data_IF_905640960071
#
_entry.id   IF_905640960071
#
_cell.length_a   1.000
_cell.length_b   1.000
_cell.length_c   1.000
_cell.angle_alpha   90.00
_cell.angle_beta   90.00
_cell.angle_gamma   90.00
#
_symmetry.space_group_name_H-M   'P 1'
#
loop_
_entity.id
_entity.type
_entity.pdbx_description
1 polymer ?
#
# COMPACT_ATOMS: atom_id res chain seq x y z
N UNK A 1 19.33 7.71 11.68
CA UNK A 1 18.84 8.54 10.63
C UNK A 1 18.46 7.62 9.33
N UNK A 2 19.33 7.25 8.96
CA UNK A 2 19.08 6.19 7.89
C UNK A 2 17.99 4.72 7.84
N UNK A 3 17.87 4.22 9.01
CA UNK A 3 16.90 3.17 9.45
C UNK A 3 15.61 3.74 9.23
N UNK A 4 15.38 5.14 9.81
CA UNK A 4 14.01 5.63 10.24
C UNK A 4 13.65 5.66 8.43
N UNK A 5 14.94 6.80 7.38
CA UNK A 5 14.20 7.11 5.69
C UNK A 5 14.19 5.51 5.40
N UNK A 6 15.07 4.52 5.35
CA UNK A 6 14.70 2.97 4.92
C UNK A 6 13.39 2.62 4.90
N UNK A 7 12.92 2.80 6.95
CA UNK A 7 11.74 1.82 7.18
C UNK A 7 10.82 2.88 6.48
N UNK A 8 10.87 4.34 6.71
CA UNK A 8 9.71 5.04 5.97
C UNK A 8 9.25 4.34 4.29
N UNK A 9 10.21 5.04 3.67
CA UNK A 9 10.40 4.05 2.19
C UNK A 9 9.75 2.89 1.73
N UNK A 10 10.03 1.66 2.71
CA UNK A 10 9.74 0.31 2.41
C UNK A 10 8.51 0.38 3.15
N UNK A 11 7.89 0.99 4.05
CA UNK A 11 6.36 0.80 4.64
C UNK A 11 5.59 1.80 3.72
N UNK A 12 5.78 2.64 2.84
CA UNK A 12 5.25 3.54 1.75
C UNK A 12 5.29 1.92 0.81
N UNK A 13 6.32 2.12 0.17
CA UNK A 13 6.49 1.08 -1.06
C UNK A 13 5.64 -0.21 -0.81
N UNK A 14 5.10 -0.51 0.37
CA UNK A 14 4.52 -1.82 1.06
C UNK A 14 2.80 -1.56 0.81
N UNK A 15 2.60 -0.21 1.34
CA UNK A 15 1.27 0.34 1.50
C UNK A 15 0.92 0.75 0.01
N UNK A 16 1.63 1.02 -0.84
CA UNK A 16 1.02 1.43 -2.26
C UNK A 16 1.26 -0.20 -3.12
N UNK A 17 1.85 -1.00 -2.94
CA UNK A 17 1.47 -2.14 -3.40
C UNK A 17 0.85 -3.07 -2.91
N UNK A 18 0.01 -2.92 -1.75
CA UNK A 18 -0.87 -3.31 -1.13
C UNK A 18 -2.55 -2.87 -1.37
N UNK A 19 -2.49 -1.24 -1.73
CA UNK A 19 -3.09 -0.54 -2.22
C UNK A 19 -3.84 -1.00 -3.53
N UNK A 20 -2.71 -1.43 -4.26
CA UNK A 20 -2.98 -1.60 -5.86
C UNK A 20 -3.38 -3.05 -5.85
N UNK A 21 -3.06 -3.94 -5.23
CA UNK A 21 -3.34 -5.56 -5.17
C UNK A 21 -5.01 -5.45 -4.46
N UNK A 22 -5.38 -4.51 -3.67
CA UNK A 22 -6.97 -4.37 -3.03
C UNK A 22 -7.66 -3.86 -4.50
N UNK A 23 -7.14 -2.53 -4.64
CA UNK A 23 -7.93 -2.20 -5.84
C UNK A 23 -7.80 -3.13 -7.47
N UNK A 24 -7.65 -4.11 -7.59
CA UNK A 24 -7.34 -5.14 -8.61
C UNK A 24 -8.11 -6.31 -8.39
N UNK A 25 -8.32 -6.36 -7.27
CA UNK A 25 -8.94 -7.64 -6.23
C UNK A 25 -10.19 -7.34 -6.43
N UNK A 26 -10.70 -5.84 -5.69
CA UNK A 26 -11.87 -5.49 -5.31
C UNK A 26 -12.72 -5.52 -6.09
N UNK A 27 -13.92 -6.32 -6.07
CA UNK A 27 -15.25 -6.58 -7.07
C UNK A 27 -16.29 -4.73 -7.17
N UNK A 28 -16.73 -4.98 -8.57
CA UNK A 28 -17.44 -3.44 -9.00
C UNK A 28 -18.70 -3.14 -8.16
N UNK A 29 -18.82 -3.43 -6.70
CA UNK A 29 -19.74 -3.14 -5.87
C UNK A 29 -19.43 -2.00 -4.55
N UNK A 30 -19.80 -0.84 -4.48
CA UNK A 30 -19.67 0.55 -3.77
C UNK A 30 -19.55 -0.26 -2.32
N UNK A 31 -20.00 -0.92 -2.03
CA UNK A 31 -20.01 -1.13 -0.22
C UNK A 31 -18.61 -2.41 -0.12
N UNK A 32 -18.22 -3.17 -1.31
CA UNK A 32 -17.42 -3.46 -1.01
C UNK A 32 -16.14 -2.72 -1.35
N UNK A 33 -16.32 -2.12 -2.35
CA UNK A 33 -15.55 -1.03 -2.24
C UNK A 33 -15.12 -0.43 -1.56
N UNK A 34 -15.39 0.42 -0.49
CA UNK A 34 -15.40 0.67 0.55
C UNK A 34 -15.03 -0.20 2.01
N UNK A 35 -15.22 -1.02 1.68
CA UNK A 35 -14.07 -1.71 2.72
C UNK A 35 -12.81 -2.14 2.12
N UNK A 36 -12.74 -2.32 1.08
CA UNK A 36 -11.51 -2.70 0.29
C UNK A 36 -10.22 -1.19 0.77
N UNK A 37 -10.82 0.03 0.60
CA UNK A 37 -10.37 1.20 0.81
C UNK A 37 -10.31 1.25 2.70
N UNK A 38 -11.17 0.89 3.71
CA UNK A 38 -10.95 1.23 5.03
C UNK A 38 -9.53 -0.28 5.27
N UNK A 39 -9.78 -1.40 4.34
CA UNK A 39 -8.86 -2.40 4.56
C UNK A 39 -7.30 -2.00 4.38
N UNK A 40 -7.09 -0.67 3.62
CA UNK A 40 -5.88 -0.36 3.05
C UNK A 40 -5.19 0.36 4.14
N UNK A 41 -6.44 0.87 4.70
CA UNK A 41 -6.09 1.99 6.03
C UNK A 41 -5.27 1.30 7.26
N UNK A 42 -6.20 0.06 7.66
CA UNK A 42 -5.59 -0.61 8.52
C UNK A 42 -4.64 -1.12 8.77
N UNK A 43 -4.36 -2.16 7.56
CA UNK A 43 -2.98 -3.02 7.38
C UNK A 43 -2.08 -2.17 7.14
N UNK A 44 -2.06 -1.12 6.40
CA UNK A 44 -0.20 0.11 6.37
C UNK A 44 0.40 -0.07 7.61
N UNK A 45 -0.35 0.11 8.66
CA UNK A 45 0.54 0.85 10.08
C UNK A 45 0.81 -0.67 11.06
N UNK A 46 0.00 -1.77 10.08
CA UNK A 46 0.03 -3.30 10.71
C UNK A 46 1.62 -3.44 10.02
N UNK A 47 1.79 -3.52 9.09
CA UNK A 47 3.14 -3.84 7.66
C UNK A 47 4.21 -3.05 8.28
N UNK A 48 3.86 -1.73 8.38
CA UNK A 48 4.83 -0.88 8.97
C UNK A 48 5.44 -1.32 10.07
N UNK A 49 4.68 -1.92 11.24
CA UNK A 49 5.07 -2.27 12.27
C UNK A 49 5.95 -3.46 12.23
N UNK A 50 5.62 -4.43 11.09
CA UNK A 50 6.38 -5.85 10.83
C UNK A 50 7.62 -5.74 10.56
N UNK A 51 7.65 -4.83 9.37
CA UNK A 51 9.01 -4.05 8.87
C UNK A 51 10.03 -3.97 9.98
N UNK A 52 8.94 -2.53 11.01
CA UNK A 52 10.58 -2.39 11.89
C UNK A 52 10.74 -3.19 12.58
N UNK A 53 9.76 -4.38 12.93
CA UNK A 53 10.22 -5.56 13.87
C UNK A 53 12.01 -6.04 13.52
N UNK A 54 11.42 -6.43 12.04
CA UNK A 54 12.33 -6.66 10.99
C UNK A 54 13.89 -6.38 11.07
N UNK A 55 13.86 -4.91 10.59
CA UNK A 55 14.89 -4.16 10.44
C UNK A 55 15.42 -4.19 11.78
N UNK A 56 14.62 -3.63 12.87
CA UNK A 56 15.52 -3.59 14.11
C UNK A 56 16.09 -4.60 14.69
N UNK A 57 15.60 -5.98 14.64
CA UNK A 57 16.10 -7.04 14.93
C UNK A 57 17.17 -7.36 14.08
N UNK A 58 17.48 -7.23 12.59
CA UNK A 58 18.34 -7.68 11.68
C UNK A 58 19.50 -6.75 11.88
N UNK A 59 19.20 -5.58 12.79
CA UNK A 59 20.36 -4.62 13.00
C UNK A 59 20.72 -3.52 11.71
N UNK A 60 19.59 -2.91 11.33
CA UNK A 60 20.42 -2.45 10.04
C UNK A 60 20.46 -0.94 10.59
N UNK A 61 21.98 -1.25 10.63
CA UNK A 61 22.84 0.30 11.22
C UNK A 61 23.98 0.04 12.81
N UNK A 62 23.79 -1.91 13.10
CA UNK A 62 24.74 -2.15 14.05
C UNK A 62 24.10 -2.31 15.35
N UNK A 63 23.50 -1.80 15.49
CA UNK A 63 22.33 -2.16 16.95
C UNK A 63 21.15 -2.27 16.52
N UNK A 64 21.22 -3.51 17.60
CA UNK A 64 19.13 -4.02 17.97
C UNK A 64 18.94 -3.12 18.33
N UNK A 65 17.46 -2.88 18.16
CA UNK A 65 16.56 -1.49 18.95
C UNK A 65 16.04 -2.49 20.25
N UNK A 66 15.53 -1.94 20.84
CA UNK A 66 14.66 -2.16 22.13
C UNK A 66 12.84 -2.24 21.50
N UNK A 67 11.96 -2.85 21.67
CA UNK A 67 10.68 -2.80 21.15
C UNK A 67 9.94 -1.59 21.65
N UNK A 68 10.49 -0.40 22.64
CA UNK A 68 10.55 0.97 22.95
C UNK A 68 10.76 1.82 21.58
N UNK A 69 12.17 1.28 21.15
CA UNK A 69 12.45 2.16 19.99
C UNK A 69 11.86 1.94 18.81
N UNK A 70 11.36 0.58 18.63
CA UNK A 70 10.96 0.18 17.22
C UNK A 70 9.56 0.53 17.34
N UNK A 71 8.85 0.88 18.50
CA UNK A 71 7.44 1.46 18.24
C UNK A 71 7.77 3.21 18.00
N UNK A 72 8.62 3.69 18.75
CA UNK A 72 8.91 5.22 17.91
C UNK A 72 9.33 5.27 16.64
N UNK A 73 10.40 4.41 16.55
CA UNK A 73 10.94 4.56 15.04
C UNK A 73 9.98 4.37 14.19
N UNK A 74 8.51 3.32 14.30
CA UNK A 74 7.49 2.82 13.76
C UNK A 74 6.58 4.12 13.71
N UNK A 75 6.44 4.82 14.50
CA UNK A 75 5.17 6.08 14.82
C UNK A 75 4.92 6.64 13.52
N UNK A 76 5.46 7.63 12.99
CA UNK A 76 5.78 8.36 12.03
C UNK A 76 5.42 7.67 10.52
N UNK A 77 6.30 6.70 10.30
CA UNK A 77 6.37 6.02 9.17
C UNK A 77 4.70 5.22 8.88
N UNK A 78 4.11 4.77 10.13
CA UNK A 78 2.60 4.08 10.69
C UNK A 78 1.91 5.36 10.50
N UNK A 79 2.03 6.08 10.98
CA UNK A 79 0.87 7.58 10.38
C UNK A 79 1.12 8.15 9.13
N UNK A 80 1.83 8.19 8.52
CA UNK A 80 2.21 8.81 7.44
C UNK A 80 1.11 7.84 6.60
N UNK A 81 1.93 6.01 6.55
CA UNK A 81 0.90 4.78 5.76
C UNK A 81 -0.25 5.38 5.56
N UNK A 82 -0.91 5.97 7.13
CA UNK A 82 -2.38 6.06 7.04
C UNK A 82 -3.28 6.69 5.91
N UNK A 83 -2.68 7.61 5.15
CA UNK A 83 -2.82 8.47 4.15
C UNK A 83 -2.20 8.15 2.94
N UNK A 84 -1.23 7.32 2.60
CA UNK A 84 -0.50 6.62 1.58
C UNK A 84 -1.60 5.80 1.35
N UNK A 85 -1.79 5.13 2.04
CA UNK A 85 -2.50 3.57 1.31
C UNK A 85 -3.59 4.19 0.48
N UNK A 86 -4.89 5.13 1.30
CA UNK A 86 -6.17 5.21 0.56
C UNK A 86 -5.94 6.11 -0.26
N UNK A 87 -5.01 6.59 -0.30
CA UNK A 87 -4.55 7.74 -1.97
C UNK A 87 -4.06 7.28 -2.57
N UNK A 88 -3.38 5.77 -2.43
CA UNK A 88 -3.30 5.20 -3.20
C UNK A 88 -3.91 4.28 -4.13
N UNK A 89 -4.89 3.46 -3.21
CA UNK A 89 -6.08 2.82 -3.59
C UNK A 89 -6.99 3.08 -4.57
N UNK A 90 -7.41 5.05 -4.28
CA UNK A 90 -8.16 5.73 -4.84
C UNK A 90 -6.93 5.87 -6.15
N UNK A 91 -6.18 6.10 -6.38
CA UNK A 91 -5.23 6.66 -7.76
C UNK A 91 -5.44 5.57 -8.38
N UNK A 92 -5.14 4.03 -8.44
CA UNK A 92 -5.24 2.52 -8.89
C UNK A 92 -6.50 2.53 -9.40
N UNK A 93 -7.80 2.92 -8.73
CA UNK A 93 -8.94 2.64 -8.38
C UNK A 93 -9.23 3.58 -9.84
N UNK A 94 -9.10 4.64 -10.20
CA UNK A 94 -9.37 5.57 -11.21
C UNK A 94 -8.88 4.99 -12.50
N UNK A 95 -7.63 4.25 -12.13
CA UNK A 95 -6.83 3.67 -13.42
C UNK A 95 -7.93 2.71 -14.56
N UNK A 96 -8.82 1.64 -13.46
CA UNK A 96 -9.32 0.79 -13.98
C UNK A 96 -10.00 0.88 -15.54
N UNK A 97 -11.10 2.29 -14.95
CA UNK A 97 -11.86 2.79 -16.38
C UNK A 97 -11.02 2.78 -17.99
N UNK A 98 -9.19 3.35 -17.70
CA UNK A 98 -8.91 3.04 -18.79
C UNK A 98 -8.58 1.80 -19.95
N UNK A 99 -8.59 0.96 -18.90
CA UNK A 99 -7.83 -0.37 -19.54
C UNK A 99 -9.30 -1.56 -20.03
N UNK A 100 -10.56 -0.59 -19.57
CA UNK A 100 -11.86 -1.46 -20.21
C UNK A 100 -12.17 -0.81 -21.84
N UNK A 101 -12.14 0.49 -21.46
CA UNK A 101 -12.19 1.31 -22.91
C UNK A 101 -11.21 0.73 -24.24
N UNK A 102 -9.79 0.57 -23.94
CA UNK A 102 -9.14 0.04 -24.67
C UNK A 102 -9.24 -1.24 -25.75
N UNK A 103 -9.94 -2.21 -24.48
CA UNK A 103 -10.39 -3.49 -24.72
C UNK A 103 -11.34 -3.13 -25.51
N UNK A 104 -12.66 -2.48 -25.70
CA UNK A 104 -13.43 -2.24 -26.19
C UNK A 104 -13.86 -2.19 -27.54
N UNK A 105 -12.63 -0.87 -27.92
CA UNK A 105 -12.47 -0.68 -29.01
C UNK A 105 -11.48 -1.37 -30.03
N UNK A 106 -10.96 -2.56 -29.34
CA UNK A 106 -10.18 -3.27 -30.35
C UNK A 106 -11.48 -4.91 -30.60
N UNK A 107 -11.95 -5.21 -29.59
CA UNK A 107 -13.14 -6.02 -30.17
C UNK A 107 -13.78 -5.33 -30.98
N UNK A 108 -13.93 -4.65 -31.04
CA UNK A 108 -15.53 -3.46 -31.84
C UNK A 108 -14.72 -3.53 -33.29
N UNK A 109 -13.13 -3.09 -33.29
CA UNK A 109 -12.13 -3.15 -35.17
C UNK A 109 -12.04 -4.74 -35.37
N UNK A 110 -12.68 -5.70 -34.89
CA UNK A 110 -12.04 -7.07 -34.74
C UNK A 110 -13.44 -7.89 -35.40
N UNK A 111 -14.61 -7.13 -34.86
CA UNK A 111 -16.04 -7.65 -35.60
C UNK A 111 -16.24 -7.05 -36.77
N UNK A 112 -15.83 -6.03 -37.23
CA UNK A 112 -15.67 -5.49 -38.39
C UNK A 112 -15.20 -5.48 -39.94
N UNK A 113 -13.79 -6.99 -39.42
CA UNK A 113 -13.77 -7.71 -40.91
C UNK A 113 -14.22 -8.69 -40.36
#
# INVERSE_FOLDING_TARGET
MTLLIVLTALAFAAAIALARVTATVAPAGRLVSQAAGAGTIVVAPIVTLVIAIVLGRFGVGGETLGASEILRAAALPAFGSLFVAPFAFWFFRRQRPALTSKSRNRAATASAH
#
